data_IF_322573719905
#
_entry.id   IF_322573719905
#
_cell.length_a   1.000
_cell.length_b   1.000
_cell.length_c   1.000
_cell.angle_alpha   90.00
_cell.angle_beta   90.00
_cell.angle_gamma   90.00
#
_symmetry.space_group_name_H-M   'P 1'
#
loop_
_entity.id
_entity.type
_entity.pdbx_description
1 polymer ?
#
# COMPACT_ATOMS: atom_id res chain seq x y z
N UNK A 1 -22.52 -1.46 -33.12
CA UNK A 1 -22.54 -2.52 -31.88
C UNK A 1 -20.75 -2.76 -32.49
N UNK A 2 -20.24 -2.21 -31.42
CA UNK A 2 -18.69 -2.70 -30.86
C UNK A 2 -18.41 -4.12 -30.69
N UNK A 3 -17.35 -4.99 -31.66
CA UNK A 3 -17.53 -6.02 -30.84
C UNK A 3 -16.19 -5.86 -29.11
N UNK A 4 -16.84 -5.87 -28.20
CA UNK A 4 -15.74 -5.96 -26.95
C UNK A 4 -15.27 -7.57 -27.36
N UNK A 5 -14.08 -7.48 -26.86
CA UNK A 5 -12.63 -8.22 -26.61
C UNK A 5 -12.61 -9.43 -25.99
N UNK A 6 -13.20 -10.59 -26.27
CA UNK A 6 -13.13 -11.68 -25.52
C UNK A 6 -11.73 -12.13 -24.73
N UNK A 7 -10.84 -10.74 -24.81
CA UNK A 7 -9.43 -11.07 -24.43
C UNK A 7 -8.97 -10.82 -22.61
N UNK A 8 -9.96 -9.94 -22.34
CA UNK A 8 -10.02 -9.93 -20.87
C UNK A 8 -10.23 -10.86 -19.67
N UNK A 9 -11.00 -12.07 -20.31
CA UNK A 9 -11.21 -12.80 -19.18
C UNK A 9 -10.08 -13.93 -19.09
N UNK A 10 -9.25 -14.37 -19.95
CA UNK A 10 -8.30 -15.12 -19.90
C UNK A 10 -7.22 -15.19 -18.86
N UNK A 11 -7.09 -13.87 -18.05
CA UNK A 11 -6.00 -14.20 -17.08
C UNK A 11 -6.59 -14.71 -16.15
N UNK A 12 -7.38 -14.44 -15.71
CA UNK A 12 -8.41 -14.79 -14.17
C UNK A 12 -7.76 -16.21 -13.67
N UNK A 13 -7.57 -17.41 -15.26
CA UNK A 13 -7.39 -18.29 -15.61
C UNK A 13 -6.22 -19.54 -15.63
N UNK A 14 -5.35 -18.28 -15.44
CA UNK A 14 -4.09 -19.11 -15.44
C UNK A 14 -3.45 -19.97 -13.84
N UNK A 15 -4.64 -19.95 -12.92
CA UNK A 15 -4.19 -20.55 -11.34
C UNK A 15 -5.36 -21.77 -11.95
N UNK A 16 -5.93 -21.97 -12.86
CA UNK A 16 -7.03 -23.27 -12.57
C UNK A 16 -7.24 -23.60 -13.93
N UNK A 17 -7.09 -23.58 -15.02
CA UNK A 17 -7.18 -24.66 -16.72
C UNK A 17 -6.26 -25.36 -16.53
N UNK A 18 -6.81 -26.42 -15.71
CA UNK A 18 -6.77 -28.05 -15.59
C UNK A 18 -7.62 -28.81 -15.23
N UNK A 19 -9.12 -28.80 -15.87
CA UNK A 19 -10.24 -29.59 -14.96
C UNK A 19 -10.74 -30.18 -17.18
N UNK A 20 -9.61 -30.46 -17.43
CA UNK A 20 -9.94 -31.46 -18.72
C UNK A 20 -8.65 -32.80 -18.70
N UNK A 21 -9.41 -33.70 -18.56
CA UNK A 21 -9.07 -35.35 -18.20
C UNK A 21 -7.65 -35.88 -18.76
N UNK A 22 -6.77 -35.19 -17.23
CA UNK A 22 -5.51 -35.93 -17.73
C UNK A 22 -6.04 -37.14 -17.06
N UNK A 23 -5.05 -38.51 -16.89
CA UNK A 23 -5.43 -39.82 -16.46
C UNK A 23 -5.41 -39.44 -15.40
N UNK A 24 -5.98 -40.11 -14.70
CA UNK A 24 -5.94 -40.39 -12.60
C UNK A 24 -4.92 -41.18 -12.45
N UNK A 25 -3.80 -39.70 -12.72
CA UNK A 25 -2.35 -40.35 -11.56
C UNK A 25 -2.91 -41.01 -10.52
N UNK A 26 -2.57 -41.95 -10.25
CA UNK A 26 -2.72 -42.46 -8.55
C UNK A 26 -2.15 -41.24 -8.02
N UNK A 27 -2.89 -40.54 -6.78
CA UNK A 27 -2.29 -39.63 -5.79
C UNK A 27 -1.07 -40.16 -5.42
N UNK A 28 -0.04 -40.37 -5.66
CA UNK A 28 1.25 -40.50 -5.06
C UNK A 28 2.05 -39.81 -3.83
N UNK A 29 2.94 -39.87 -3.52
CA UNK A 29 3.56 -39.17 -2.55
C UNK A 29 5.04 -38.84 -3.04
N UNK A 30 5.41 -37.87 -2.99
CA UNK A 30 6.71 -37.33 -3.82
C UNK A 30 7.93 -37.25 -2.42
N UNK A 31 7.34 -36.28 -1.46
CA UNK A 31 8.80 -36.60 -0.62
C UNK A 31 7.85 -35.97 0.65
N UNK A 32 8.25 -36.50 2.08
CA UNK A 32 7.51 -36.43 3.22
C UNK A 32 8.67 -35.22 4.09
N UNK A 33 8.16 -34.46 4.19
CA UNK A 33 8.94 -33.12 5.49
C UNK A 33 8.62 -33.12 6.89
N UNK A 34 9.05 -33.47 7.47
CA UNK A 34 8.48 -33.34 9.19
C UNK A 34 7.00 -34.24 9.29
N UNK A 35 6.68 -35.14 8.70
CA UNK A 35 5.06 -35.47 8.29
C UNK A 35 4.26 -35.58 7.68
N UNK A 36 5.11 -34.28 6.93
CA UNK A 36 3.72 -33.86 6.06
C UNK A 36 4.35 -34.17 4.79
N UNK A 37 3.57 -34.74 3.84
CA UNK A 37 3.59 -35.06 2.55
C UNK A 37 3.48 -33.82 1.66
N UNK A 38 4.15 -34.11 0.56
CA UNK A 38 4.31 -33.33 -0.84
C UNK A 38 3.85 -34.27 -1.99
N UNK A 39 2.63 -33.70 -2.36
CA UNK A 39 1.99 -34.82 -3.43
C UNK A 39 2.61 -34.44 -4.50
N UNK A 40 2.58 -35.42 -5.47
CA UNK A 40 3.13 -35.84 -7.21
C UNK A 40 2.21 -34.64 -7.95
N UNK A 41 0.79 -34.46 -7.53
CA UNK A 41 -0.22 -33.77 -7.96
C UNK A 41 0.45 -31.99 -7.88
N UNK A 42 1.03 -31.55 -6.32
CA UNK A 42 1.46 -30.38 -6.31
C UNK A 42 2.73 -30.23 -6.59
N UNK A 43 3.20 -31.49 -6.77
CA UNK A 43 4.85 -31.56 -7.59
C UNK A 43 4.55 -30.84 -9.03
N UNK A 44 3.80 -31.96 -9.39
CA UNK A 44 3.62 -31.37 -11.42
C UNK A 44 2.99 -30.12 -11.78
N UNK A 45 1.92 -29.58 -10.83
CA UNK A 45 1.45 -28.28 -11.24
C UNK A 45 2.46 -27.34 -10.94
N UNK A 46 3.18 -27.31 -9.96
CA UNK A 46 4.83 -26.64 -9.80
C UNK A 46 5.33 -26.55 -10.53
N UNK A 47 5.67 -27.51 -11.00
CA UNK A 47 6.80 -28.01 -12.24
C UNK A 47 6.08 -27.64 -13.72
N UNK A 48 4.90 -27.59 -13.81
CA UNK A 48 3.90 -26.95 -14.78
C UNK A 48 4.67 -25.19 -15.29
N UNK A 49 4.03 -24.58 -13.74
CA UNK A 49 4.15 -23.49 -13.70
C UNK A 49 5.73 -22.71 -14.09
N UNK A 50 6.88 -23.65 -13.39
CA UNK A 50 8.15 -23.57 -13.47
C UNK A 50 8.44 -23.55 -15.17
N UNK A 51 8.03 -24.09 -15.84
CA UNK A 51 8.38 -24.82 -17.27
C UNK A 51 8.07 -23.26 -17.89
N UNK A 52 7.07 -22.54 -17.65
CA UNK A 52 7.35 -21.37 -18.14
C UNK A 52 7.20 -20.10 -18.05
N UNK A 53 8.53 -20.36 -17.19
CA UNK A 53 9.02 -18.99 -16.90
C UNK A 53 10.55 -19.31 -17.34
N UNK A 54 11.26 -17.93 -17.74
CA UNK A 54 12.59 -18.03 -18.81
C UNK A 54 13.93 -18.66 -17.70
N UNK A 55 13.56 -18.91 -16.28
CA UNK A 55 14.86 -19.37 -16.05
C UNK A 55 14.85 -21.41 -15.80
N UNK A 56 13.68 -21.43 -16.44
CA UNK A 56 13.73 -22.87 -16.69
C UNK A 56 14.53 -23.49 -18.09
N UNK A 57 14.23 -22.62 -19.14
CA UNK A 57 14.89 -22.83 -20.70
C UNK A 57 16.01 -23.63 -21.11
N UNK A 58 17.12 -23.54 -19.63
CA UNK A 58 18.57 -24.40 -19.88
C UNK A 58 18.72 -25.31 -19.00
N UNK A 59 17.59 -25.92 -18.79
CA UNK A 59 17.31 -26.74 -17.66
C UNK A 59 16.65 -28.25 -18.59
N UNK A 60 17.34 -29.74 -17.88
CA UNK A 60 17.05 -30.72 -18.54
C UNK A 60 15.60 -31.11 -17.42
N UNK A 61 14.83 -31.28 -18.21
CA UNK A 61 13.19 -32.18 -17.04
C UNK A 61 13.66 -32.64 -15.98
N UNK A 62 14.43 -33.29 -15.81
CA UNK A 62 15.00 -33.88 -14.57
C UNK A 62 15.44 -32.66 -13.50
N UNK A 63 16.21 -31.87 -14.16
CA UNK A 63 16.88 -30.59 -13.65
C UNK A 63 15.76 -29.45 -12.70
N UNK A 64 14.70 -29.48 -13.60
CA UNK A 64 13.71 -28.76 -13.63
C UNK A 64 12.95 -29.56 -12.32
N UNK A 65 12.36 -30.62 -12.37
CA UNK A 65 11.95 -31.68 -11.45
C UNK A 65 12.55 -31.70 -9.57
N UNK A 66 13.63 -31.78 -10.16
CA UNK A 66 14.61 -31.59 -8.81
C UNK A 66 14.81 -30.29 -8.51
N UNK A 67 14.86 -29.11 -8.96
CA UNK A 67 15.02 -27.72 -8.33
C UNK A 67 13.26 -27.46 -7.71
N UNK A 68 11.73 -27.75 -8.73
CA UNK A 68 10.70 -27.42 -7.95
C UNK A 68 10.56 -28.18 -6.84
N UNK A 69 11.28 -29.45 -7.26
CA UNK A 69 10.71 -30.83 -5.32
C UNK A 69 11.91 -30.28 -4.27
N UNK A 70 12.86 -29.14 -4.51
CA UNK A 70 13.49 -29.21 -3.87
C UNK A 70 12.79 -27.83 -2.87
N UNK A 71 12.20 -26.92 -3.71
CA UNK A 71 11.55 -25.83 -3.29
C UNK A 71 10.48 -26.09 -2.78
N UNK A 72 9.54 -27.05 -3.16
CA UNK A 72 8.75 -27.33 -2.24
C UNK A 72 9.18 -28.19 -0.93
N UNK A 73 10.27 -28.85 -0.39
CA UNK A 73 10.89 -29.14 0.23
C UNK A 73 11.20 -28.01 1.21
N UNK A 74 11.79 -26.91 0.63
CA UNK A 74 12.00 -25.85 1.59
C UNK A 74 11.07 -24.81 2.08
N UNK A 75 10.35 -24.80 1.23
CA UNK A 75 8.50 -24.24 1.96
C UNK A 75 7.70 -25.49 3.11
N UNK A 76 8.39 -26.49 2.83
CA UNK A 76 7.66 -27.48 3.68
C UNK A 76 8.54 -27.51 4.68
N UNK A 77 9.69 -27.21 4.82
CA UNK A 77 10.87 -27.14 6.05
C UNK A 77 10.11 -25.80 6.81
N UNK A 78 10.17 -24.60 6.23
CA UNK A 78 9.78 -23.01 6.57
C UNK A 78 8.53 -23.51 7.28
N UNK A 79 7.53 -23.74 6.52
CA UNK A 79 6.08 -24.70 7.29
C UNK A 79 6.54 -25.30 8.60
N UNK A 80 7.27 -25.67 8.85
CA UNK A 80 7.37 -27.10 10.02
C UNK A 80 8.09 -25.88 11.08
N UNK A 81 8.29 -24.45 10.95
CA UNK A 81 8.55 -23.95 12.16
C UNK A 81 7.61 -22.98 12.35
N UNK A 82 6.01 -23.23 11.93
CA UNK A 82 4.63 -22.39 12.65
C UNK A 82 4.91 -22.91 13.69
N UNK A 83 4.75 -24.36 13.74
CA UNK A 83 4.42 -24.99 14.80
C UNK A 83 4.98 -24.51 15.88
N UNK A 84 6.53 -24.57 16.09
CA UNK A 84 7.75 -24.55 16.68
C UNK A 84 7.70 -23.16 17.53
N UNK A 85 7.61 -22.28 16.46
CA UNK A 85 7.42 -21.14 16.58
C UNK A 85 6.38 -20.29 17.15
N UNK A 86 5.67 -20.79 17.68
CA UNK A 86 4.23 -20.83 18.21
C UNK A 86 3.45 -19.59 17.58
N UNK A 87 3.57 -19.96 15.67
CA UNK A 87 3.03 -18.67 14.92
C UNK A 87 1.46 -18.40 14.98
N UNK A 88 1.07 -18.11 15.40
CA UNK A 88 -0.73 -18.06 15.30
C UNK A 88 -1.22 -17.19 14.14
N UNK A 89 -1.89 -17.67 12.88
CA UNK A 89 -3.00 -16.61 12.47
C UNK A 89 -4.51 -16.70 12.59
N UNK A 90 -5.10 -16.02 13.13
CA UNK A 90 -6.65 -16.02 13.46
C UNK A 90 -7.28 -15.69 11.70
N UNK A 91 -8.57 -16.45 12.21
CA UNK A 91 -9.61 -16.90 11.29
C UNK A 91 -9.76 -15.58 10.52
N UNK A 92 -9.76 -14.67 11.78
CA UNK A 92 -10.24 -13.47 11.32
C UNK A 92 -9.72 -12.61 10.21
N UNK A 93 -8.24 -12.80 10.26
CA UNK A 93 -7.27 -12.16 9.41
C UNK A 93 -7.35 -12.72 8.26
N UNK A 94 -7.54 -14.03 8.21
CA UNK A 94 -7.85 -14.77 7.03
C UNK A 94 -9.06 -14.54 5.86
N UNK A 95 -9.85 -14.12 6.40
CA UNK A 95 -11.28 -14.02 6.31
C UNK A 95 -11.11 -12.34 5.54
N UNK A 96 -10.24 -11.50 6.08
CA UNK A 96 -10.31 -10.09 5.83
C UNK A 96 -9.77 -10.38 4.40
N UNK A 97 -8.56 -10.78 4.71
CA UNK A 97 -7.31 -10.77 3.09
C UNK A 97 -8.49 -11.54 2.09
N UNK A 98 -8.98 -12.84 2.35
CA UNK A 98 -9.66 -13.27 1.09
C UNK A 98 -11.01 -12.17 1.15
N UNK A 99 -11.46 -11.64 1.45
CA UNK A 99 -12.40 -10.61 1.35
C UNK A 99 -11.90 -9.40 0.05
N UNK A 100 -10.87 -9.05 0.73
CA UNK A 100 -9.95 -7.88 -0.05
C UNK A 100 -9.65 -8.33 -1.29
N UNK A 101 -8.79 -9.64 -1.34
CA UNK A 101 -8.53 -9.71 -2.41
C UNK A 101 -9.45 -10.38 -3.70
N UNK A 102 -10.65 -11.10 -3.57
CA UNK A 102 -12.06 -10.77 -4.54
C UNK A 102 -12.22 -9.39 -4.87
N UNK A 103 -12.49 -8.53 -3.33
CA UNK A 103 -12.99 -7.29 -3.73
C UNK A 103 -11.86 -6.90 -4.91
N UNK A 104 -11.03 -6.63 -5.12
CA UNK A 104 -9.64 -6.26 -5.61
C UNK A 104 -9.24 -7.27 -7.03
N UNK A 105 -9.34 -8.36 -7.13
CA UNK A 105 -9.96 -8.88 -8.27
C UNK A 105 -11.35 -8.48 -9.15
N UNK A 106 -12.45 -7.96 -8.42
CA UNK A 106 -13.45 -8.11 -8.84
C UNK A 106 -12.92 -6.65 -9.72
N UNK A 107 -12.69 -5.53 -9.10
CA UNK A 107 -12.16 -3.83 -9.08
C UNK A 107 -11.22 -4.30 -10.46
N UNK A 108 -10.13 -5.04 -10.81
CA UNK A 108 -9.04 -4.78 -11.31
C UNK A 108 -9.77 -5.57 -12.93
N UNK A 109 -11.09 -6.75 -13.34
CA UNK A 109 -11.75 -6.24 -13.92
C UNK A 109 -12.78 -5.72 -14.05
N UNK A 110 -12.79 -4.51 -13.56
CA UNK A 110 -13.87 -3.64 -13.89
C UNK A 110 -15.46 -4.06 -13.58
N UNK A 111 -15.09 -5.27 -12.91
CA UNK A 111 -16.65 -5.95 -12.51
C UNK A 111 -17.14 -5.78 -11.03
N UNK A 112 -18.39 -6.24 -10.80
CA UNK A 112 -19.08 -6.15 -9.36
C UNK A 112 -18.51 -7.57 -8.71
N UNK A 113 -18.45 -7.53 -7.19
CA UNK A 113 -18.62 -9.17 -6.92
C UNK A 113 -19.40 -10.01 -6.83
N UNK A 114 -20.88 -9.63 -7.06
CA UNK A 114 -22.02 -10.49 -7.75
C UNK A 114 -21.74 -11.41 -8.90
N UNK A 115 -20.60 -10.40 -9.84
CA UNK A 115 -20.73 -10.87 -11.57
C UNK A 115 -19.25 -11.96 -11.49
N UNK A 116 -18.28 -11.48 -10.66
CA UNK A 116 -17.05 -12.44 -10.31
C UNK A 116 -17.52 -13.72 -9.56
N UNK A 117 -18.30 -13.74 -8.55
CA UNK A 117 -18.92 -15.09 -7.95
C UNK A 117 -20.39 -16.04 -8.89
N UNK A 118 -20.68 -15.46 -9.52
CA UNK A 118 -21.57 -16.24 -11.06
C UNK A 118 -20.22 -16.37 -12.05
N UNK A 119 -18.89 -16.17 -12.31
CA UNK A 119 -18.09 -16.40 -13.06
C UNK A 119 -17.32 -17.32 -12.70
N UNK A 120 -17.20 -17.02 -11.44
CA UNK A 120 -16.25 -18.83 -10.59
C UNK A 120 -17.39 -19.96 -10.46
N UNK A 121 -18.42 -19.70 -10.64
CA UNK A 121 -19.51 -21.14 -10.70
C UNK A 121 -19.68 -21.30 -12.05
N UNK A 122 -19.63 -20.67 -12.79
CA UNK A 122 -19.92 -21.16 -13.94
C UNK A 122 -18.62 -21.06 -15.27
N UNK A 123 -17.93 -20.86 -14.91
CA UNK A 123 -17.00 -21.21 -15.13
C UNK A 123 -15.26 -22.46 -14.69
N UNK A 124 -15.14 -22.53 -12.98
CA UNK A 124 -14.58 -22.93 -12.74
C UNK A 124 -15.37 -24.50 -11.83
N UNK A 125 -16.83 -24.49 -12.37
CA UNK A 125 -17.66 -25.33 -12.10
C UNK A 125 -17.45 -25.65 -10.70
N UNK A 126 -17.11 -24.48 -9.85
CA UNK A 126 -16.99 -24.97 -8.01
C UNK A 126 -17.86 -24.02 -7.32
N UNK A 127 -18.33 -23.83 -6.09
CA UNK A 127 -18.98 -23.02 -5.68
C UNK A 127 -18.09 -21.97 -5.04
N UNK A 128 -18.63 -20.67 -4.82
CA UNK A 128 -17.72 -19.52 -4.16
C UNK A 128 -17.44 -20.51 -2.93
N UNK A 129 -18.02 -20.83 -2.05
CA UNK A 129 -17.62 -21.38 -0.85
C UNK A 129 -16.29 -22.42 -0.74
N UNK A 130 -16.35 -22.79 -1.89
CA UNK A 130 -15.05 -23.72 -2.02
C UNK A 130 -13.80 -23.17 -2.70
N UNK A 131 -14.65 -21.60 -3.59
CA UNK A 131 -13.44 -21.11 -3.77
C UNK A 131 -12.35 -20.02 -2.84
N UNK A 132 -13.49 -19.70 -2.42
CA UNK A 132 -13.00 -19.00 -0.65
C UNK A 132 -12.25 -19.91 0.09
N UNK A 133 -12.57 -20.92 0.28
CA UNK A 133 -11.39 -22.27 1.03
C UNK A 133 -10.57 -22.11 0.46
N UNK A 134 -10.35 -22.51 -0.52
CA UNK A 134 -9.41 -22.80 -1.36
C UNK A 134 -7.66 -21.80 -1.33
N UNK A 135 -8.71 -20.33 -1.89
CA UNK A 135 -7.83 -18.84 -1.43
C UNK A 135 -7.38 -18.68 -0.02
N UNK A 136 -7.96 -18.97 0.94
CA UNK A 136 -8.17 -18.95 2.50
C UNK A 136 -6.73 -20.00 2.40
N UNK A 137 -6.53 -21.08 2.54
CA UNK A 137 -5.74 -21.96 2.56
C UNK A 137 -4.29 -21.51 2.27
N UNK A 138 -4.50 -20.71 1.07
CA UNK A 138 -3.35 -20.53 0.27
C UNK A 138 -2.86 -19.16 0.98
N UNK A 139 -4.17 -17.87 1.63
CA UNK A 139 -3.50 -16.81 2.27
C UNK A 139 -2.98 -16.79 3.32
N UNK A 140 -3.55 -18.12 4.00
CA UNK A 140 -3.35 -18.67 5.33
C UNK A 140 -1.84 -18.87 5.07
N UNK A 141 -1.21 -20.23 4.39
CA UNK A 141 0.09 -20.53 4.18
C UNK A 141 1.17 -19.37 3.74
N UNK A 142 0.53 -18.12 2.86
CA UNK A 142 1.47 -17.01 2.80
C UNK A 142 2.01 -15.96 4.03
N UNK A 143 0.42 -15.88 5.36
CA UNK A 143 1.08 -15.43 6.08
C UNK A 143 1.70 -16.33 6.95
N UNK A 144 1.76 -17.49 7.03
CA UNK A 144 2.46 -18.00 8.06
C UNK A 144 3.86 -17.71 7.51
N UNK A 145 4.42 -17.92 6.32
CA UNK A 145 5.18 -17.80 5.55
C UNK A 145 6.30 -16.59 5.54
N UNK A 146 5.80 -15.20 5.72
CA UNK A 146 5.48 -14.46 5.58
C UNK A 146 6.14 -13.72 7.54
N UNK A 147 5.46 -14.39 7.92
CA UNK A 147 5.85 -14.38 9.76
C UNK A 147 7.07 -15.18 10.27
N UNK A 148 7.22 -15.94 9.58
CA UNK A 148 8.50 -17.02 9.36
C UNK A 148 9.71 -16.27 9.07
N UNK A 149 9.49 -15.90 8.49
CA UNK A 149 10.72 -14.67 7.77
C UNK A 149 10.52 -13.81 8.39
N UNK A 150 9.82 -12.97 8.66
CA UNK A 150 9.65 -11.68 9.41
C UNK A 150 10.20 -11.36 11.03
N UNK A 151 9.75 -13.50 11.75
CA UNK A 151 10.77 -13.29 12.94
C UNK A 151 12.34 -13.93 12.67
N UNK A 152 12.88 -14.51 12.07
CA UNK A 152 14.05 -15.13 11.62
C UNK A 152 14.64 -14.13 10.96
N UNK A 153 14.29 -14.09 9.61
CA UNK A 153 15.30 -12.87 8.80
C UNK A 153 15.03 -11.66 9.45
N UNK A 154 13.72 -10.72 9.87
CA UNK A 154 13.63 -9.22 9.97
C UNK A 154 13.82 -8.33 8.66
N UNK A 155 13.44 -7.29 8.59
CA UNK A 155 13.69 -6.10 7.39
C UNK A 155 15.14 -5.92 7.52
N UNK A 156 16.01 -5.96 6.24
CA UNK A 156 17.29 -5.85 6.49
C UNK A 156 17.21 -4.38 5.64
N UNK A 157 18.17 -3.02 5.98
CA UNK A 157 18.53 -2.13 5.65
C UNK A 157 20.13 -2.46 5.34
N UNK A 158 19.98 -2.45 3.73
CA UNK A 158 21.69 -2.79 3.46
C UNK A 158 22.24 -1.51 3.77
N UNK A 159 23.91 -1.66 3.77
CA UNK A 159 24.51 -0.44 4.19
C UNK A 159 25.13 -0.49 2.27
N UNK A 160 25.09 1.15 1.86
CA UNK A 160 26.07 1.55 0.79
C UNK A 160 27.00 0.73 0.30
N UNK A 161 28.19 -0.05 0.82
CA UNK A 161 28.77 -0.63 0.33
C UNK A 161 28.06 -2.10 -0.27
N UNK A 162 27.12 -2.42 0.48
CA UNK A 162 26.44 -4.16 0.00
C UNK A 162 25.35 -3.76 -1.06
N UNK A 163 24.78 -2.52 -1.28
CA UNK A 163 24.20 -1.99 -2.32
C UNK A 163 24.95 -1.90 -3.58
N UNK A 164 26.54 -0.89 -3.26
CA UNK A 164 27.20 -0.76 -4.18
C UNK A 164 27.54 -2.74 -4.86
N UNK A 165 27.81 -3.29 -4.24
CA UNK A 165 28.46 -4.50 -4.41
C UNK A 165 27.47 -5.45 -5.40
N UNK A 166 25.69 -5.46 -4.69
CA UNK A 166 24.67 -6.12 -5.22
C UNK A 166 24.77 -5.35 -6.80
N UNK A 167 24.83 -3.90 -7.37
CA UNK A 167 24.54 -3.34 -7.80
C UNK A 167 25.51 -3.87 -9.09
N UNK A 168 27.04 -3.90 -9.06
CA UNK A 168 28.26 -4.13 -9.16
C UNK A 168 27.68 -5.77 -9.97
N UNK A 169 27.84 -6.81 -9.01
CA UNK A 169 26.88 -7.83 -9.96
C UNK A 169 26.07 -8.17 -10.59
N UNK A 170 24.93 -7.59 -10.43
CA UNK A 170 23.65 -7.97 -10.81
C UNK A 170 23.26 -6.96 -11.93
N UNK A 171 23.62 -5.58 -12.19
CA UNK A 171 23.53 -4.53 -12.99
C UNK A 171 22.75 -5.13 -14.41
N UNK A 172 23.60 -5.91 -15.16
CA UNK A 172 23.07 -6.80 -16.42
C UNK A 172 21.87 -7.51 -16.02
N UNK A 173 21.38 -7.92 -15.08
CA UNK A 173 20.40 -8.73 -14.66
C UNK A 173 19.05 -8.31 -14.49
N UNK A 174 19.15 -6.43 -13.58
CA UNK A 174 18.53 -5.90 -13.10
C UNK A 174 16.85 -6.01 -13.95
N UNK A 175 15.94 -6.00 -13.74
CA UNK A 175 14.57 -5.62 -14.26
C UNK A 175 14.64 -4.37 -15.67
N UNK A 176 14.59 -4.33 -16.50
CA UNK A 176 14.69 -3.08 -17.60
C UNK A 176 13.00 -2.39 -17.05
N UNK A 177 12.85 -1.29 -17.35
CA UNK A 177 11.77 -0.61 -17.17
C UNK A 177 11.34 -0.36 -18.43
N UNK A 178 10.50 -0.12 -18.51
CA UNK A 178 9.68 0.08 -20.06
C UNK A 178 8.56 1.36 -19.62
N UNK A 179 8.40 1.91 -21.15
CA UNK A 179 7.24 2.75 -21.08
C UNK A 179 7.59 3.91 -19.98
N UNK A 180 8.62 4.40 -19.95
CA UNK A 180 9.06 5.43 -18.27
C UNK A 180 8.64 6.70 -18.61
N UNK A 181 8.24 7.51 -17.98
CA UNK A 181 8.60 8.95 -17.47
C UNK A 181 9.17 9.36 -16.45
N UNK A 182 9.92 10.20 -16.64
CA UNK A 182 10.39 10.99 -15.22
C UNK A 182 9.77 12.47 -15.38
N UNK A 183 8.97 12.64 -13.50
CA UNK A 183 7.71 13.58 -13.64
C UNK A 183 8.54 14.65 -12.53
N UNK A 184 8.54 15.62 -12.74
CA UNK A 184 8.06 16.94 -11.23
C UNK A 184 6.93 17.14 -11.12
N UNK A 185 6.36 17.43 -10.05
CA UNK A 185 5.26 18.47 -9.37
C UNK A 185 5.15 19.57 -8.48
N UNK A 186 4.34 20.08 -9.04
CA UNK A 186 4.07 21.38 -7.66
C UNK A 186 2.59 21.05 -6.89
N UNK A 187 2.41 20.74 -6.05
CA UNK A 187 0.97 20.84 -4.92
C UNK A 187 1.14 22.13 -4.21
N UNK A 188 -0.18 22.75 -4.93
CA UNK A 188 -0.99 23.90 -3.88
C UNK A 188 -1.90 23.55 -3.91
N UNK A 189 -2.07 23.37 -2.06
CA UNK A 189 -3.12 23.09 -1.27
C UNK A 189 -4.33 24.15 -2.10
N UNK A 190 -5.97 23.90 -1.42
CA UNK A 190 -6.41 25.30 -1.57
C UNK A 190 -6.75 25.32 0.21
N UNK A 191 -6.40 26.95 0.48
CA UNK A 191 -6.26 26.72 1.73
C UNK A 191 -7.78 27.69 1.62
N UNK A 192 -8.24 27.51 3.30
CA UNK A 192 -9.66 28.52 3.34
C UNK A 192 -8.90 29.68 3.66
N UNK A 193 -9.66 31.08 3.35
CA UNK A 193 -9.51 32.77 2.82
C UNK A 193 -9.18 32.95 4.79
N UNK A 194 -8.17 33.82 5.11
CA UNK A 194 -8.25 34.05 6.46
C UNK A 194 -9.33 34.56 7.54
N UNK A 195 -10.44 35.29 6.13
CA UNK A 195 -11.71 35.52 6.86
C UNK A 195 -12.36 34.62 7.23
N UNK A 196 -12.58 33.47 6.69
CA UNK A 196 -13.05 32.45 7.21
C UNK A 196 -12.23 31.97 8.03
N UNK A 197 -11.57 31.31 8.52
CA UNK A 197 -10.58 30.88 9.07
C UNK A 197 -10.71 31.81 10.88
N UNK A 198 -10.59 33.25 10.65
CA UNK A 198 -11.17 33.92 11.68
C UNK A 198 -12.27 34.05 12.40
N UNK A 199 -13.62 33.72 11.45
CA UNK A 199 -15.20 33.79 11.22
C UNK A 199 -15.25 32.64 12.29
N UNK A 200 -14.65 31.25 11.79
CA UNK A 200 -15.02 30.09 12.76
C UNK A 200 -14.10 29.77 13.63
N UNK A 201 -13.25 30.78 14.23
CA UNK A 201 -12.15 31.19 14.94
C UNK A 201 -13.33 31.55 16.57
N UNK A 202 -13.87 32.90 15.92
CA UNK A 202 -14.68 33.82 16.96
C UNK A 202 -16.50 32.62 16.86
N UNK A 203 -16.85 32.35 16.33
CA UNK A 203 -17.76 30.60 16.55
C UNK A 203 -16.91 29.92 17.59
N UNK A 204 -16.29 29.46 17.75
CA UNK A 204 -15.54 28.72 18.40
C UNK A 204 -15.07 29.36 19.57
N UNK A 205 -14.68 30.78 20.15
CA UNK A 205 -14.68 31.60 21.17
C UNK A 205 -16.04 31.99 21.88
N UNK A 206 -17.20 32.12 20.71
CA UNK A 206 -18.10 32.46 21.56
C UNK A 206 -19.22 31.09 22.27
N UNK A 207 -18.96 29.74 21.58
CA UNK A 207 -19.17 28.62 22.28
C UNK A 207 -18.38 28.04 23.84
N UNK A 208 -17.01 28.33 23.64
CA UNK A 208 -16.21 28.35 24.91
C UNK A 208 -17.44 28.95 25.97
N UNK A 209 -17.36 30.80 25.50
CA UNK A 209 -17.91 31.55 26.35
C UNK A 209 -19.33 30.65 26.73
N UNK A 210 -20.35 30.24 26.32
CA UNK A 210 -21.71 29.53 26.12
C UNK A 210 -21.21 28.88 27.26
N UNK A 211 -19.95 27.46 27.42
CA UNK A 211 -19.69 26.95 28.79
C UNK A 211 -19.81 27.47 29.53
N UNK A 212 -18.68 28.21 29.82
CA UNK A 212 -18.81 29.52 30.83
C UNK A 212 -19.49 29.74 31.33
N UNK A 213 -20.79 29.95 30.89
CA UNK A 213 -21.87 30.39 31.49
C UNK A 213 -22.74 29.19 32.07
N UNK A 214 -22.21 27.79 31.60
CA UNK A 214 -22.77 26.58 32.23
C UNK A 214 -23.32 25.79 31.26
N UNK A 215 -23.62 26.09 30.05
CA UNK A 215 -24.14 25.30 28.74
C UNK A 215 -23.46 24.21 28.99
N UNK A 216 -23.91 22.73 28.37
CA UNK A 216 -23.63 21.29 28.66
C UNK A 216 -23.09 21.51 27.05
N UNK A 217 -21.57 20.68 27.86
CA UNK A 217 -20.21 20.62 26.37
C UNK A 217 -21.09 19.77 25.65
N UNK A 218 -22.09 18.23 25.86
CA UNK A 218 -22.33 17.64 24.65
C UNK A 218 -23.03 17.90 24.42
N UNK A 219 -24.43 18.92 24.74
CA UNK A 219 -25.26 19.95 23.95
C UNK A 219 -24.76 20.68 23.14
N UNK A 220 -23.61 21.01 22.83
CA UNK A 220 -23.14 21.95 22.66
C UNK A 220 -22.45 21.53 21.26
N UNK A 221 -21.61 20.04 21.46
CA UNK A 221 -21.33 19.11 20.15
C UNK A 221 -22.35 18.48 19.79
N UNK A 222 -22.96 18.27 19.95
CA UNK A 222 -24.32 17.76 19.22
C UNK A 222 -24.90 18.86 18.08
N UNK A 223 -24.48 20.11 18.85
CA UNK A 223 -25.23 20.83 18.02
C UNK A 223 -24.31 21.85 16.74
N UNK A 224 -23.40 21.60 17.15
CA UNK A 224 -22.41 22.70 16.51
C UNK A 224 -21.15 21.67 16.15
N UNK A 225 -20.61 20.70 16.51
CA UNK A 225 -19.70 20.09 15.87
C UNK A 225 -19.91 19.57 14.76
N UNK A 226 -18.95 19.59 13.76
CA UNK A 226 -18.96 19.02 12.37
C UNK A 226 -18.49 17.29 12.03
N UNK A 227 -17.66 17.11 13.52
CA UNK A 227 -17.55 15.77 13.33
C UNK A 227 -18.35 14.59 14.04
N UNK A 228 -17.68 13.42 13.52
CA UNK A 228 -18.57 12.49 13.58
C UNK A 228 -19.00 11.87 15.36
N UNK A 229 -18.43 12.73 16.13
CA UNK A 229 -18.51 12.58 17.50
C UNK A 229 -19.82 12.88 18.47
N UNK A 230 -20.13 14.25 17.23
CA UNK A 230 -21.21 14.99 17.46
C UNK A 230 -22.23 14.12 18.02
N UNK A 231 -22.95 13.54 17.90
CA UNK A 231 -23.30 12.22 17.88
C UNK A 231 -23.65 11.77 19.66
N UNK A 232 -22.55 11.57 19.74
CA UNK A 232 -21.99 11.05 21.28
C UNK A 232 -21.85 12.39 22.34
N UNK A 233 -21.87 13.30 21.53
CA UNK A 233 -21.40 14.95 22.91
C UNK A 233 -20.02 14.87 22.14
N UNK A 234 -19.68 14.67 21.39
CA UNK A 234 -18.13 15.01 21.34
C UNK A 234 -17.33 14.07 21.80
N UNK A 235 -17.35 12.87 22.34
CA UNK A 235 -16.64 11.94 22.94
C UNK A 235 -16.08 11.15 21.77
N UNK A 236 -14.68 11.44 21.73
CA UNK A 236 -13.70 10.54 20.78
C UNK A 236 -13.15 8.92 21.79
N UNK A 237 -13.45 8.50 23.09
CA UNK A 237 -13.19 7.46 23.20
C UNK A 237 -11.50 7.91 24.01
N UNK A 238 -11.02 6.52 24.40
CA UNK A 238 -9.59 6.61 24.61
C UNK A 238 -8.28 6.46 23.34
N UNK A 239 -7.68 7.29 23.32
CA UNK A 239 -6.49 7.38 22.57
C UNK A 239 -4.92 7.63 23.39
N UNK A 240 -4.13 6.51 23.04
CA UNK A 240 -2.57 6.48 23.37
C UNK A 240 -2.20 7.79 23.14
N UNK A 241 -1.00 8.05 23.63
CA UNK A 241 -0.11 9.35 22.88
C UNK A 241 0.48 9.06 21.56
N UNK A 242 0.49 10.28 20.89
CA UNK A 242 0.98 9.92 19.38
C UNK A 242 0.04 9.85 18.57
N UNK A 243 -1.31 9.50 18.81
CA UNK A 243 -2.50 8.78 17.79
C UNK A 243 -3.12 10.23 17.66
N UNK A 244 -3.06 11.32 18.06
CA UNK A 244 -4.26 12.52 18.05
C UNK A 244 -3.45 13.44 17.16
N UNK A 245 -3.71 14.80 16.58
CA UNK A 245 -3.15 16.09 16.08
C UNK A 245 -2.11 16.35 17.19
N UNK A 246 -0.78 16.80 17.40
CA UNK A 246 0.31 17.30 17.74
C UNK A 246 -0.83 18.41 18.67
N UNK A 247 -0.97 19.38 17.87
CA UNK A 247 -1.76 20.99 18.29
C UNK A 247 -2.60 20.24 19.58
N UNK A 248 -3.88 19.52 19.26
CA UNK A 248 -4.70 18.95 19.97
C UNK A 248 -4.51 17.98 21.38
N UNK A 249 -3.39 17.26 21.37
CA UNK A 249 -2.68 16.65 21.95
C UNK A 249 -1.93 17.79 23.29
N UNK A 250 -1.43 18.45 23.05
CA UNK A 250 -0.70 19.83 23.65
C UNK A 250 -1.71 20.62 24.60
N UNK A 251 -2.92 20.62 24.03
CA UNK A 251 -4.25 21.35 24.55
C UNK A 251 -4.57 20.40 26.14
N UNK A 252 -4.70 18.93 24.94
CA UNK A 252 -5.34 18.32 26.52
C UNK A 252 -3.98 18.17 27.48
N UNK A 253 -3.14 18.12 27.09
CA UNK A 253 -1.75 17.72 28.11
C UNK A 253 -2.12 18.36 29.61
N UNK A 254 -2.73 20.16 29.29
CA UNK A 254 -2.76 21.31 30.21
C UNK A 254 -3.89 21.33 30.62
N UNK A 255 -4.83 20.24 30.81
CA UNK A 255 -5.94 20.17 30.75
C UNK A 255 -6.39 18.93 32.26
N UNK A 256 -7.11 19.14 33.56
CA UNK A 256 -7.52 18.57 33.80
C UNK A 256 -8.55 17.24 33.99
N UNK A 257 -9.08 16.31 34.55
CA UNK A 257 -9.94 15.51 33.97
C UNK A 257 -11.25 16.62 33.87
N UNK A 258 -12.54 16.69 33.54
CA UNK A 258 -13.14 17.26 33.41
C UNK A 258 -13.81 18.37 32.68
N UNK A 259 -12.30 19.12 32.67
CA UNK A 259 -11.88 20.60 32.11
C UNK A 259 -11.95 20.60 30.46
N UNK A 260 -12.74 21.59 29.75
CA UNK A 260 -12.11 21.77 28.44
C UNK A 260 -11.04 22.66 28.36
N UNK A 261 -10.41 23.18 27.23
CA UNK A 261 -9.62 24.50 27.06
C UNK A 261 -10.29 26.15 26.83
N UNK A 262 -9.62 26.69 27.95
CA UNK A 262 -10.33 28.02 27.41
C UNK A 262 -10.36 29.03 26.41
N UNK A 263 -9.08 28.30 25.32
CA UNK A 263 -9.27 28.97 23.67
C UNK A 263 -9.33 27.60 22.74
N UNK A 264 -10.00 28.29 21.68
CA UNK A 264 -9.85 27.32 20.69
C UNK A 264 -8.37 26.56 19.86
N UNK A 265 -8.27 25.40 20.10
CA UNK A 265 -7.06 24.85 19.30
C UNK A 265 -7.10 24.88 17.47
N UNK A 266 -6.11 25.26 17.09
CA UNK A 266 -5.71 25.27 15.87
C UNK A 266 -5.28 23.90 15.29
N UNK A 267 -5.91 23.03 13.79
CA UNK A 267 -5.55 22.52 13.57
C UNK A 267 -5.91 22.46 11.98
N UNK A 268 -4.86 21.43 11.10
CA UNK A 268 -5.19 21.12 10.07
C UNK A 268 -7.08 21.23 9.26
N UNK A 269 -7.77 20.43 10.42
CA UNK A 269 -9.26 20.57 10.22
C UNK A 269 -9.95 21.29 10.32
N UNK A 270 -9.22 22.66 11.16
CA UNK A 270 -9.94 23.73 11.88
C UNK A 270 -10.03 24.09 13.20
N UNK A 271 -10.77 24.25 13.75
CA UNK A 271 -10.86 24.80 15.65
C UNK A 271 -11.83 23.75 15.94
N UNK A 272 -10.72 23.86 17.04
CA UNK A 272 -11.58 22.56 18.27
C UNK A 272 -11.72 23.36 19.73
N UNK A 273 -12.65 22.92 20.14
CA UNK A 273 -12.77 22.85 21.95
C UNK A 273 -12.74 21.63 21.91
N UNK A 274 -11.00 21.62 23.29
CA UNK A 274 -11.00 20.21 23.58
C UNK A 274 -11.39 20.20 25.21
N UNK A 275 -11.25 19.07 25.36
CA UNK A 275 -12.18 18.59 26.87
C UNK A 275 -11.43 17.11 26.89
N UNK A 276 -10.91 16.90 28.37
CA UNK A 276 -10.48 15.85 29.33
C UNK A 276 -11.66 14.89 29.80
N UNK A 277 -12.36 13.76 29.55
CA UNK A 277 -12.97 13.32 29.83
C UNK A 277 -12.30 12.40 31.24
N UNK A 278 -11.23 11.60 30.84
CA UNK A 278 -10.36 10.92 31.84
C UNK A 278 -9.51 10.34 32.02
N UNK A 279 -8.11 10.29 32.02
CA UNK A 279 -7.29 9.35 31.98
C UNK A 279 -6.16 8.14 32.23
N UNK A 280 -5.46 7.85 31.89
CA UNK A 280 -5.00 5.99 32.24
C UNK A 280 -3.41 6.71 31.81
N UNK A 281 -2.41 5.48 32.71
CA UNK A 281 -0.99 5.73 31.98
C UNK A 281 -0.99 5.72 31.47
N UNK A 282 -0.98 5.34 29.83
CA UNK A 282 -1.08 5.26 28.71
C UNK A 282 -1.69 6.30 27.96
N UNK A 283 -2.56 7.01 28.05
CA UNK A 283 -3.44 8.24 27.25
C UNK A 283 -4.64 8.64 28.02
N UNK A 284 -5.35 8.94 27.59
CA UNK A 284 -6.54 10.16 27.27
C UNK A 284 -7.35 10.09 26.92
N UNK A 285 -8.73 10.15 27.57
CA UNK A 285 -10.17 9.73 26.92
C UNK A 285 -10.36 11.35 26.99
N UNK A 286 -10.68 11.58 25.63
CA UNK A 286 -11.11 12.92 25.61
C UNK A 286 -12.31 13.63 24.49
N UNK A 287 -12.74 14.43 24.92
CA UNK A 287 -13.87 15.66 23.98
C UNK A 287 -13.52 16.12 22.99
N UNK A 288 -14.46 16.28 22.05
CA UNK A 288 -14.12 17.64 21.26
C UNK A 288 -15.58 18.34 20.31
N UNK A 289 -15.50 19.87 20.24
CA UNK A 289 -15.78 20.63 19.25
C UNK A 289 -15.56 20.73 17.91
N UNK A 290 -15.67 19.93 17.42
CA UNK A 290 -14.87 20.58 15.89
C UNK A 290 -15.65 21.71 15.07
N UNK A 291 -15.13 22.81 14.72
CA UNK A 291 -15.52 23.58 14.03
C UNK A 291 -14.67 23.54 12.61
N UNK A 292 -14.88 23.09 11.41
CA UNK A 292 -14.27 23.07 10.21
C UNK A 292 -14.04 24.08 9.55
N UNK A 293 -12.63 24.20 9.31
CA UNK A 293 -12.59 25.09 8.55
C UNK A 293 -12.43 25.33 6.90
N UNK A 294 -13.65 24.67 5.81
CA UNK A 294 -13.58 24.44 4.35
C UNK A 294 -13.36 25.36 4.20
N UNK A 295 -12.81 25.00 2.61
CA UNK A 295 -12.09 26.52 1.45
C UNK A 295 -13.27 26.54 0.78
N UNK A 296 -14.20 27.42 0.49
CA UNK A 296 -15.23 28.13 -0.50
C UNK A 296 -15.11 27.82 -2.14
N UNK A 297 -15.85 28.06 -2.50
CA UNK A 297 -15.27 27.60 -3.80
C UNK A 297 -14.49 28.83 -4.71
N UNK A 298 -14.60 29.98 -3.94
CA UNK A 298 -13.70 30.98 -4.15
C UNK A 298 -12.46 30.88 -4.01
N UNK A 299 -12.39 30.26 -2.78
CA UNK A 299 -10.63 29.73 -2.44
C UNK A 299 -10.39 28.90 -3.57
N UNK A 300 -10.99 27.97 -4.05
CA UNK A 300 -10.35 27.11 -5.13
C UNK A 300 -10.28 27.53 -6.38
N UNK A 301 -10.76 28.60 -6.69
CA UNK A 301 -10.97 29.64 -7.91
C UNK A 301 -9.93 30.33 -8.10
N UNK A 302 -9.14 31.02 -6.52
CA UNK A 302 -8.23 31.75 -6.46
C UNK A 302 -7.00 30.77 -6.75
N UNK A 303 -6.37 29.75 -5.81
CA UNK A 303 -5.46 28.68 -6.43
C UNK A 303 -5.39 28.44 -7.53
N UNK A 304 -6.36 28.09 -8.47
CA UNK A 304 -6.36 27.76 -9.72
C UNK A 304 -5.99 28.71 -10.59
N UNK A 305 -6.22 29.86 -10.53
CA UNK A 305 -6.21 31.05 -11.28
C UNK A 305 -4.17 31.18 -10.82
N UNK A 306 -4.00 30.81 -9.59
CA UNK A 306 -2.23 31.21 -9.31
C UNK A 306 -1.90 29.96 -9.85
N UNK A 307 -1.79 28.72 -9.91
CA UNK A 307 -1.93 28.06 -10.77
C UNK A 307 -1.46 27.77 -12.25
N UNK A 308 -2.77 28.18 -12.46
CA UNK A 308 -2.60 28.46 -13.80
C UNK A 308 -1.55 29.76 -14.51
N UNK A 309 -1.46 30.59 -13.51
CA UNK A 309 -0.34 32.05 -13.66
C UNK A 309 0.90 31.59 -13.49
N UNK A 310 1.19 30.33 -12.42
CA UNK A 310 2.19 29.76 -12.42
C UNK A 310 2.80 29.02 -13.85
N UNK A 311 2.08 28.21 -14.11
CA UNK A 311 1.94 27.43 -14.84
C UNK A 311 2.62 28.15 -16.36
N UNK A 312 1.95 28.98 -17.03
CA UNK A 312 2.11 30.18 -17.96
C UNK A 312 3.57 30.71 -17.54
N UNK A 313 4.53 31.08 -16.26
CA UNK A 313 5.70 31.49 -15.86
C UNK A 313 6.54 30.33 -16.13
N UNK A 314 6.57 29.18 -16.37
CA UNK A 314 7.11 28.24 -16.42
C UNK A 314 7.62 27.95 -17.66
N UNK A 315 8.70 28.06 -17.95
CA UNK A 315 9.01 27.70 -19.40
C UNK A 315 10.52 27.04 -19.42
N UNK A 316 11.09 26.67 -18.35
CA UNK A 316 12.07 25.95 -18.15
C UNK A 316 12.15 25.31 -17.06
N UNK A 317 12.69 23.76 -16.98
CA UNK A 317 13.14 22.75 -16.07
C UNK A 317 13.60 23.63 -14.81
N UNK A 318 14.36 24.54 -14.68
CA UNK A 318 15.24 24.97 -13.81
C UNK A 318 13.69 26.25 -12.94
N UNK A 319 13.29 26.89 -13.80
CA UNK A 319 12.32 27.75 -13.32
C UNK A 319 11.17 26.90 -12.50
N UNK A 320 10.55 25.73 -12.71
CA UNK A 320 9.92 24.77 -12.77
C UNK A 320 10.68 24.24 -11.20
N UNK A 321 11.59 24.18 -11.00
CA UNK A 321 12.17 23.58 -10.07
C UNK A 321 12.51 24.66 -8.62
N UNK A 322 12.79 25.66 -9.23
CA UNK A 322 12.25 26.84 -8.35
C UNK A 322 11.28 27.56 -7.42
N UNK A 323 10.40 27.11 -8.52
CA UNK A 323 8.86 27.24 -8.14
C UNK A 323 7.93 25.94 -7.07
N UNK A 324 8.87 25.15 -7.42
CA UNK A 324 8.18 23.55 -6.85
C UNK A 324 8.87 24.40 -5.11
N UNK A 325 10.35 24.60 -4.94
CA UNK A 325 10.71 24.86 -3.66
C UNK A 325 10.26 26.00 -3.00
N UNK A 326 9.51 27.06 -3.78
CA UNK A 326 8.70 28.44 -3.02
C UNK A 326 7.26 27.75 -2.62
N UNK A 327 6.60 27.24 -3.65
CA UNK A 327 5.39 27.27 -3.73
C UNK A 327 4.46 25.80 -3.73
N UNK A 328 5.39 24.47 -3.29
CA UNK A 328 5.12 23.33 -3.45
C UNK A 328 5.19 22.66 -1.85
N UNK A 329 3.77 22.47 -1.42
CA UNK A 329 3.54 22.07 -0.01
C UNK A 329 4.03 20.51 0.10
N UNK A 330 4.41 20.29 -0.92
CA UNK A 330 4.99 18.28 -0.96
C UNK A 330 6.17 18.12 -0.54
N UNK A 331 6.39 17.91 1.03
CA UNK A 331 7.86 18.05 1.71
C UNK A 331 8.70 17.01 1.16
N UNK A 332 8.36 15.68 0.76
CA UNK A 332 8.68 15.07 -0.18
C UNK A 332 9.37 15.03 -1.51
N UNK A 333 9.48 15.64 -1.93
CA UNK A 333 9.74 16.56 -3.33
C UNK A 333 10.20 17.59 -3.70
N UNK A 334 9.51 18.79 -2.69
CA UNK A 334 9.67 20.70 -2.84
C UNK A 334 11.29 20.39 -2.81
N UNK A 335 12.40 19.69 -1.81
CA UNK A 335 13.21 20.33 -1.74
C UNK A 335 14.40 19.87 -2.71
N UNK A 336 13.89 18.60 -3.89
CA UNK A 336 14.72 18.64 -4.57
C UNK A 336 14.25 18.87 -6.31
N UNK A 337 13.20 20.41 -6.01
CA UNK A 337 12.55 20.99 -6.98
C UNK A 337 11.74 20.22 -7.36
N UNK A 338 11.06 19.77 -6.75
CA UNK A 338 9.48 18.53 -7.59
C UNK A 338 10.02 17.50 -7.95
N UNK A 339 11.04 17.10 -8.17
CA UNK A 339 11.29 15.79 -8.54
C UNK A 339 10.85 14.72 -7.65
N UNK A 340 9.58 13.87 -8.53
CA UNK A 340 9.35 12.66 -8.18
C UNK A 340 10.40 11.10 -8.48
N UNK A 341 10.93 11.65 -9.54
CA UNK A 341 11.57 10.60 -10.80
C UNK A 341 11.11 9.73 -11.52
N UNK A 342 11.72 8.48 -12.01
CA UNK A 342 11.14 7.88 -12.73
C UNK A 342 9.42 6.48 -12.39
N UNK A 343 8.77 6.77 -13.17
CA UNK A 343 7.52 5.86 -13.12
C UNK A 343 7.91 5.41 -14.79
N UNK A 344 7.12 3.89 -14.61
CA UNK A 344 6.77 2.91 -15.60
C UNK A 344 4.98 3.54 -15.47
N UNK A 345 4.80 4.01 -16.49
CA UNK A 345 3.12 4.76 -17.06
C UNK A 345 2.11 3.52 -16.38
N UNK A 346 2.25 2.39 -16.84
CA UNK A 346 1.23 1.40 -15.85
C UNK A 346 0.74 1.12 -14.87
N UNK A 347 2.31 1.72 -13.84
CA UNK A 347 2.48 1.45 -12.63
C UNK A 347 2.17 3.00 -11.80
N UNK A 348 1.82 4.36 -12.72
CA UNK A 348 0.77 5.47 -11.80
C UNK A 348 0.21 5.59 -11.30
N UNK A 349 -0.14 6.18 -10.25
CA UNK A 349 -1.41 6.23 -9.59
C UNK A 349 -2.34 7.15 -10.87
N UNK A 350 -3.57 6.38 -11.13
CA UNK A 350 -4.71 6.64 -11.59
C UNK A 350 -4.93 8.34 -11.66
N UNK A 351 -4.59 9.32 -11.05
CA UNK A 351 -5.27 10.68 -10.93
C UNK A 351 -3.66 11.06 -11.53
N UNK A 352 -2.69 10.61 -11.66
CA UNK A 352 -1.33 10.83 -12.47
C UNK A 352 -1.29 10.87 -14.00
N UNK A 353 -2.46 9.88 -14.71
CA UNK A 353 -1.86 8.81 -15.75
C UNK A 353 -2.67 10.21 -16.45
N UNK A 354 -3.91 10.96 -16.69
CA UNK A 354 -4.32 12.03 -17.69
C UNK A 354 -3.70 12.72 -17.63
N UNK A 355 -3.50 13.81 -16.67
CA UNK A 355 -2.47 14.47 -16.59
C UNK A 355 -1.11 14.59 -17.32
N UNK A 356 -0.62 13.71 -17.75
CA UNK A 356 0.61 13.42 -17.91
C UNK A 356 0.73 12.68 -19.27
N UNK A 357 -0.53 12.05 -19.74
CA UNK A 357 -0.75 11.48 -20.91
C UNK A 357 -0.32 12.06 -22.07
N UNK A 358 -0.55 13.09 -22.43
CA UNK A 358 -0.16 14.13 -23.53
C UNK A 358 0.55 14.51 -23.74
N UNK A 359 1.08 15.14 -22.52
CA UNK A 359 2.75 15.86 -22.22
C UNK A 359 3.68 15.57 -23.76
N UNK A 360 4.30 16.31 -23.89
CA UNK A 360 5.79 16.37 -24.67
C UNK A 360 6.74 16.71 -23.01
N UNK A 361 7.68 16.12 -23.75
CA UNK A 361 9.23 16.55 -22.58
C UNK A 361 9.62 18.09 -22.75
N UNK A 362 9.33 18.31 -21.12
CA UNK A 362 9.52 19.80 -21.25
C UNK A 362 7.87 20.36 -20.91
N UNK A 363 7.36 19.71 -21.24
CA UNK A 363 5.60 20.44 -20.80
C UNK A 363 5.19 20.30 -19.48
N UNK A 364 4.86 21.94 -19.10
CA UNK A 364 4.06 21.29 -17.90
C UNK A 364 2.28 21.57 -18.14
N UNK A 365 1.66 20.31 -17.27
CA UNK A 365 0.49 20.26 -17.56
C UNK A 365 -1.11 21.50 -16.96
N UNK A 366 -2.20 21.25 -17.67
CA UNK A 366 -2.58 22.07 -16.59
C UNK A 366 -2.85 21.69 -15.39
N UNK A 367 -3.41 22.71 -14.48
CA UNK A 367 -3.69 22.10 -12.94
C UNK A 367 -4.63 21.66 -13.10
N UNK A 368 -4.36 19.99 -12.18
CA UNK A 368 -5.23 19.24 -11.86
C UNK A 368 -5.32 19.13 -10.15
N UNK A 369 -6.99 18.90 -9.64
CA UNK A 369 -7.50 18.79 -8.32
C UNK A 369 -7.24 17.42 -7.98
N UNK A 370 -6.29 17.37 -7.28
CA UNK A 370 -6.14 16.03 -6.75
C UNK A 370 -6.29 15.77 -4.82
N UNK A 371 -7.13 15.35 -4.42
CA UNK A 371 -7.00 15.88 -2.60
C UNK A 371 -6.93 16.71 -2.20
N UNK A 372 -7.96 17.87 -2.99
CA UNK A 372 -7.95 19.03 -2.23
C UNK A 372 -6.80 20.06 -2.50
N UNK A 373 -5.71 19.79 -3.27
CA UNK A 373 -4.51 20.55 -4.17
C UNK A 373 -4.70 20.62 -4.92
N UNK A 374 -4.26 21.82 -6.03
CA UNK A 374 -3.95 21.55 -7.31
C UNK A 374 -2.75 21.00 -7.88
N UNK A 375 -2.42 20.46 -8.59
CA UNK A 375 -1.30 20.01 -8.93
C UNK A 375 -0.90 20.23 -10.49
N UNK A 376 0.39 20.87 -10.74
CA UNK A 376 1.16 21.00 -11.91
C UNK A 376 2.15 19.76 -12.16
N UNK A 377 1.99 18.96 -13.02
CA UNK A 377 3.00 17.83 -13.08
C UNK A 377 3.76 18.46 -14.78
N UNK A 378 5.34 18.17 -14.65
CA UNK A 378 6.34 18.76 -15.64
C UNK A 378 6.97 16.95 -16.41
N UNK A 379 6.66 16.47 -17.47
CA UNK A 379 7.74 15.59 -18.09
C UNK A 379 8.31 16.04 -18.61
N UNK A 380 9.42 15.63 -17.59
CA UNK A 380 10.90 16.02 -17.63
C UNK A 380 11.51 15.11 -18.36
N UNK A 381 11.48 13.64 -18.89
CA UNK A 381 11.94 12.71 -19.76
C UNK A 381 10.99 11.67 -19.99
N UNK A 382 11.42 11.10 -21.20
CA UNK A 382 10.35 9.69 -21.52
C UNK A 382 11.08 8.46 -22.22
N UNK A 383 11.55 7.37 -21.98
CA UNK A 383 12.29 6.28 -22.68
C UNK A 383 11.26 5.27 -22.62
N UNK A 384 11.18 4.60 -23.64
CA UNK A 384 10.80 3.61 -24.21
C UNK A 384 11.10 2.27 -23.41
N UNK A 385 12.63 2.16 -23.14
CA UNK A 385 13.04 1.27 -22.11
C UNK A 385 14.42 1.92 -21.73
N UNK A 386 14.65 1.48 -20.29
CA UNK A 386 15.44 1.60 -19.23
C UNK A 386 16.01 1.19 -18.21
N UNK A 387 17.61 1.24 -18.24
CA UNK A 387 17.70 0.53 -17.19
C UNK A 387 17.82 0.72 -15.67
N UNK A 388 18.15 0.45 -14.86
CA UNK A 388 18.45 0.81 -13.48
C UNK A 388 19.27 1.44 -13.44
N UNK A 389 19.83 2.84 -12.86
CA UNK A 389 21.19 3.30 -12.56
C UNK A 389 21.60 4.04 -11.11
N UNK A 390 22.13 3.70 -10.34
CA UNK A 390 22.61 4.15 -8.67
C UNK A 390 22.62 5.49 -8.77
N UNK A 391 23.08 6.66 -9.69
CA UNK A 391 22.13 7.77 -10.28
C UNK A 391 20.80 8.19 -9.68
N UNK A 392 19.74 7.92 -10.57
CA UNK A 392 18.50 7.94 -10.76
C UNK A 392 17.64 7.09 -10.08
N UNK A 393 18.44 5.54 -9.61
CA UNK A 393 17.88 4.54 -9.07
C UNK A 393 17.71 4.00 -7.72
N UNK A 394 18.67 4.71 -6.86
CA UNK A 394 19.45 4.07 -5.77
C UNK A 394 18.33 3.06 -4.85
N UNK A 395 17.34 4.26 -4.43
CA UNK A 395 16.11 3.45 -3.51
C UNK A 395 15.53 1.98 -4.11
N UNK A 396 15.42 1.87 -4.85
CA UNK A 396 14.95 0.83 -5.94
C UNK A 396 15.92 -0.25 -5.83
N UNK A 397 17.21 0.72 -6.03
CA UNK A 397 18.35 -0.87 -6.40
C UNK A 397 18.43 -1.32 -4.62
N UNK A 398 18.42 -0.12 -3.49
CA UNK A 398 18.79 -0.81 -2.24
C UNK A 398 17.55 -1.34 -1.99
N UNK A 399 15.95 -1.57 -2.29
CA UNK A 399 15.17 -2.41 -1.88
C UNK A 399 15.42 -3.84 -2.62
N UNK A 400 15.95 -3.79 -4.06
CA UNK A 400 16.39 -5.15 -4.39
C UNK A 400 17.84 -5.59 -3.63
N UNK A 401 18.55 -4.85 -3.07
CA UNK A 401 19.81 -5.54 -2.79
C UNK A 401 19.28 -5.97 -0.94
N UNK A 402 18.25 -5.24 -0.53
CA UNK A 402 17.60 -6.04 0.94
C UNK A 402 16.68 -7.04 0.68
N UNK A 403 16.13 -7.25 -0.61
CA UNK A 403 15.27 -8.22 -0.96
C UNK A 403 16.80 -9.42 -1.20
N UNK A 404 17.47 -9.19 -1.31
CA UNK A 404 18.61 -10.48 -2.10
C UNK A 404 19.17 -10.56 -0.59
N UNK A 405 19.48 -9.86 0.09
CA UNK A 405 19.94 -10.13 1.72
C UNK A 405 19.07 -10.98 2.26
N UNK A 406 18.29 -10.55 2.35
CA UNK A 406 16.95 -11.18 3.15
C UNK A 406 17.01 -12.65 2.42
N UNK A 407 16.48 -12.97 1.58
CA UNK A 407 16.70 -14.16 0.30
C UNK A 407 17.92 -15.21 0.55
N UNK A 408 19.40 -14.56 0.92
CA UNK A 408 20.14 -15.16 1.27
C UNK A 408 20.52 -15.94 2.77
N UNK A 409 19.70 -15.06 3.98
CA UNK A 409 19.80 -15.14 5.00
C UNK A 409 18.97 -16.31 5.33
N UNK A 410 17.38 -16.20 4.75
CA UNK A 410 16.61 -17.45 4.93
C UNK A 410 17.17 -18.82 4.27
N UNK A 411 18.06 -18.46 3.47
CA UNK A 411 18.47 -19.62 2.41
C UNK A 411 19.19 -20.43 3.61
N UNK A 412 20.12 -19.80 4.14
CA UNK A 412 21.01 -20.12 4.81
C UNK A 412 19.82 -20.69 6.40
N UNK A 413 19.23 -19.92 6.98
CA UNK A 413 18.34 -20.25 7.81
C UNK A 413 17.64 -21.90 7.35
N UNK A 414 16.84 -22.00 5.96
CA UNK A 414 16.69 -22.89 5.47
C UNK A 414 17.26 -24.37 5.57
N UNK A 415 18.81 -24.27 5.24
CA UNK A 415 19.56 -24.91 4.87
C UNK A 415 20.30 -25.87 6.51
N UNK A 416 20.12 -25.19 7.27
CA UNK A 416 20.42 -25.44 8.73
C UNK A 416 19.14 -26.23 9.24
N UNK A 417 17.70 -25.62 9.07
CA UNK A 417 16.81 -26.26 9.68
C UNK A 417 16.18 -27.51 8.52
N UNK A 418 16.94 -27.73 7.55
CA UNK A 418 16.62 -28.68 6.97
C UNK A 418 17.53 -30.21 7.61
N UNK A 419 18.26 -29.62 7.96
CA UNK A 419 19.27 -31.29 8.86
C UNK A 419 18.69 -31.09 10.56
N UNK A 420 17.35 -30.19 10.76
CA UNK A 420 16.82 -30.56 11.69
C UNK A 420 15.63 -31.02 11.63
N UNK A 421 14.92 -31.74 11.07
CA UNK A 421 14.07 -31.81 9.95
C UNK A 421 14.27 -33.49 9.61
N UNK A 422 13.00 -34.08 9.63
CA UNK A 422 13.00 -35.31 8.97
C UNK A 422 12.98 -35.73 6.81
N UNK A 423 13.76 -35.84 6.20
CA UNK A 423 13.27 -35.40 4.80
C UNK A 423 13.12 -36.84 3.82
N UNK A 424 12.28 -37.55 3.51
CA UNK A 424 12.32 -38.52 2.86
C UNK A 424 11.69 -38.22 1.90
N UNK A 425 12.79 -38.69 0.82
CA UNK A 425 11.89 -38.31 -0.91
C UNK A 425 11.54 -39.97 -1.44
N UNK A 426 10.24 -39.93 -2.20
CA UNK A 426 9.65 -40.96 -2.43
C UNK A 426 9.27 -40.82 -4.39
N UNK A 427 9.98 -40.14 -4.87
CA UNK A 427 9.95 -40.53 -6.02
C UNK A 427 10.94 -41.36 -6.52
N UNK A 428 10.39 -42.20 -6.95
CA UNK A 428 10.49 -43.56 -7.73
C UNK A 428 10.65 -42.95 -9.16
N UNK A 429 12.10 -43.95 -9.65
CA UNK A 429 12.63 -43.37 -11.36
C UNK A 429 11.31 -43.51 -11.93
#
# INVERSE_FOLDING_TARGET
>A
MPRFSRFAVAFVFALCSMASAAPVLMEGIAAVVDGKPIMRSELMNKLYQFQEMPESADMSEKQQMDYVLDKLIEEKVLLSRIDRDSIVVSESEVDQRVTAHMTQLAASQNIDLTTLEKAIRSQLGISVAQYRDQLAKQIRSHIELMRVRQMHVGTIHPTKKEVDAFYKVYKDSLPRQYNCVLLSHIQIPIVPDSMIVDSVRLIAETLIDSLNLGMSFELLAKNHSQDSSAAKGGDLGYFKRGLLDPAFERALDKLSNGQYAATPVKTNLGWHIARVLGRKEDGVRSAQILLRTIPSAKDSAAILQRADSLKNAIKTKEEFAVAAKKFSEDKSSNYAGGLLGWFQKNEMEPAYVDPVANLNVGEVSDPVLIDGAYHLFRLDDSRQIRELTMEEDYGKIEQLAANHLEDQKLDKLVKKWRKEVHVEIRMTE
#
